data_IF_324837623834
#
_entry.id   IF_324837623834
#
_cell.length_a   1.000
_cell.length_b   1.000
_cell.length_c   1.000
_cell.angle_alpha   90.00
_cell.angle_beta   90.00
_cell.angle_gamma   90.00
#
_symmetry.space_group_name_H-M   'P 1'
#
loop_
_entity.id
_entity.type
_entity.pdbx_description
1 polymer ?
#
# COMPACT_ATOMS: atom_id res chain seq x y z
N UNK A 1 -0.50 -27.60 -24.47
CA UNK A 1 -0.54 -26.74 -23.41
C UNK A 1 -0.87 -27.77 -22.11
N UNK A 2 -0.56 -27.59 -21.27
CA UNK A 2 -1.75 -28.31 -20.03
C UNK A 2 -2.86 -28.28 -19.38
N UNK A 3 -3.77 -28.94 -19.32
CA UNK A 3 -5.40 -28.81 -18.75
C UNK A 3 -5.29 -27.51 -17.71
N UNK A 4 -4.14 -26.52 -17.23
CA UNK A 4 -4.31 -25.67 -16.20
C UNK A 4 -3.95 -24.27 -17.47
N UNK A 5 -3.52 -24.47 -18.24
CA UNK A 5 -3.20 -23.66 -19.44
C UNK A 5 -4.80 -23.34 -20.49
N UNK A 6 -4.97 -24.36 -20.49
CA UNK A 6 -6.08 -24.17 -21.53
C UNK A 6 -7.96 -23.77 -20.72
N UNK A 7 -7.96 -23.65 -19.39
CA UNK A 7 -8.68 -23.23 -18.34
C UNK A 7 -8.42 -21.57 -18.05
N UNK A 8 -6.95 -21.63 -18.03
CA UNK A 8 -6.49 -19.99 -18.31
C UNK A 8 -6.56 -19.27 -19.41
N UNK A 9 -6.25 -20.26 -20.59
CA UNK A 9 -7.08 -19.35 -22.04
C UNK A 9 -8.27 -18.94 -22.14
N UNK A 10 -9.33 -20.11 -21.65
CA UNK A 10 -10.78 -20.41 -22.11
C UNK A 10 -10.88 -19.08 -21.22
N UNK A 11 -10.79 -18.74 -19.86
CA UNK A 11 -11.26 -17.47 -19.29
C UNK A 11 -10.46 -16.29 -19.71
N UNK A 12 -9.52 -16.13 -20.26
CA UNK A 12 -8.92 -15.16 -21.25
C UNK A 12 -9.98 -14.33 -22.67
N UNK A 13 -10.56 -15.98 -22.94
CA UNK A 13 -11.31 -15.53 -24.27
C UNK A 13 -12.47 -15.11 -24.03
N UNK A 14 -13.26 -15.95 -22.82
CA UNK A 14 -14.10 -15.50 -22.29
C UNK A 14 -14.03 -14.14 -22.39
N UNK A 15 -13.53 -13.34 -21.66
CA UNK A 15 -13.29 -12.04 -20.90
C UNK A 15 -13.08 -11.05 -22.09
N UNK A 16 -12.06 -11.50 -23.37
CA UNK A 16 -11.80 -10.82 -24.87
C UNK A 16 -13.13 -10.39 -25.24
N UNK A 17 -14.07 -11.65 -25.72
CA UNK A 17 -15.22 -11.55 -25.94
C UNK A 17 -16.08 -10.68 -25.26
N UNK A 18 -16.48 -10.97 -24.46
CA UNK A 18 -17.18 -9.63 -23.76
C UNK A 18 -16.59 -8.44 -24.27
N UNK A 19 -15.25 -7.92 -23.77
CA UNK A 19 -14.86 -6.77 -23.75
C UNK A 19 -14.58 -6.83 -25.71
N UNK A 20 -14.50 -7.02 -26.66
CA UNK A 20 -14.67 -6.82 -28.04
C UNK A 20 -16.04 -6.83 -28.64
N UNK A 21 -16.66 -7.68 -28.51
CA UNK A 21 -17.89 -7.76 -28.99
C UNK A 21 -19.35 -7.61 -28.54
N UNK A 22 -19.81 -7.36 -27.28
CA UNK A 22 -20.42 -6.95 -26.47
C UNK A 22 -20.50 -4.58 -27.13
N UNK A 23 -21.06 -4.64 -26.96
CA UNK A 23 -21.65 -2.73 -26.88
C UNK A 23 -20.87 -2.39 -26.20
N UNK A 24 -20.34 -0.79 -26.01
CA UNK A 24 -19.20 -0.37 -25.41
C UNK A 24 -19.88 0.13 -23.46
N UNK A 25 -21.23 0.23 -23.56
CA UNK A 25 -21.95 -0.19 -22.16
C UNK A 25 -21.37 -1.07 -21.78
N UNK A 26 -21.62 -2.09 -22.25
CA UNK A 26 -21.99 -3.90 -21.50
C UNK A 26 -20.35 -4.08 -21.83
N UNK A 27 -19.56 -3.57 -22.39
CA UNK A 27 -18.05 -4.01 -21.90
C UNK A 27 -17.29 -3.87 -20.41
N UNK A 28 -17.84 -3.26 -19.48
CA UNK A 28 -17.88 -3.24 -18.43
C UNK A 28 -17.98 -4.60 -17.73
N UNK A 29 -18.89 -5.21 -17.95
CA UNK A 29 -19.41 -6.53 -17.39
C UNK A 29 -17.50 -7.24 -17.58
N UNK A 30 -17.14 -7.21 -18.48
CA UNK A 30 -15.40 -7.82 -18.89
C UNK A 30 -14.53 -7.50 -17.24
N UNK A 31 -15.11 -6.43 -17.10
CA UNK A 31 -13.83 -5.92 -16.02
C UNK A 31 -14.11 -6.21 -14.80
N UNK A 32 -15.79 -6.88 -14.57
CA UNK A 32 -16.60 -7.03 -13.35
C UNK A 32 -16.49 -8.37 -13.03
N UNK A 33 -16.46 -9.17 -14.11
CA UNK A 33 -16.09 -10.39 -14.06
C UNK A 33 -14.23 -10.79 -13.55
N UNK A 34 -13.51 -9.91 -14.22
CA UNK A 34 -12.12 -10.03 -14.15
C UNK A 34 -11.77 -9.82 -12.41
N UNK A 35 -12.56 -8.57 -12.06
CA UNK A 35 -12.08 -7.95 -10.60
C UNK A 35 -12.86 -9.50 -9.57
N UNK A 36 -14.25 -9.73 -9.81
CA UNK A 36 -14.61 -11.03 -9.20
C UNK A 36 -13.94 -12.21 -9.44
N UNK A 37 -13.91 -12.41 -10.47
CA UNK A 37 -13.10 -14.27 -10.42
C UNK A 37 -11.43 -14.06 -9.75
N UNK A 38 -10.77 -12.95 -9.87
CA UNK A 38 -9.49 -12.65 -9.47
C UNK A 38 -9.40 -11.95 -8.29
N UNK A 39 -10.66 -11.10 -7.46
CA UNK A 39 -10.44 -11.22 -6.01
C UNK A 39 -10.98 -12.57 -5.48
N UNK A 40 -12.19 -13.10 -5.73
CA UNK A 40 -12.23 -14.17 -5.54
C UNK A 40 -11.09 -15.55 -4.90
N UNK A 41 -10.93 -15.88 -6.00
CA UNK A 41 -9.46 -16.69 -6.38
C UNK A 41 -8.52 -16.66 -5.59
N UNK A 42 -8.14 -15.03 -4.96
CA UNK A 42 -6.66 -14.86 -4.65
C UNK A 42 -7.36 -14.81 -3.00
N UNK A 43 -8.32 -14.52 -2.57
CA UNK A 43 -9.06 -14.90 -1.35
C UNK A 43 -8.97 -16.48 -1.07
N UNK A 44 -9.43 -17.11 -1.89
CA UNK A 44 -8.99 -18.66 -1.42
C UNK A 44 -8.32 -19.48 -1.55
N UNK A 45 -7.38 -18.64 -2.28
CA UNK A 45 -6.05 -19.26 -2.57
C UNK A 45 -5.20 -18.71 -0.93
N UNK A 46 -5.73 -17.62 -0.55
CA UNK A 46 -5.09 -17.10 1.09
C UNK A 46 -5.56 -18.10 2.19
N UNK A 47 -6.55 -18.39 1.79
CA UNK A 47 -7.37 -19.19 3.41
C UNK A 47 -7.09 -20.24 3.01
N UNK A 48 -6.82 -21.59 1.54
CA UNK A 48 -6.60 -22.70 1.65
C UNK A 48 -4.78 -22.76 1.85
N UNK A 49 -3.96 -22.06 1.56
CA UNK A 49 -2.64 -22.26 2.17
C UNK A 49 -2.62 -21.79 3.41
N UNK A 50 -3.60 -21.12 4.31
CA UNK A 50 -3.00 -20.49 5.62
C UNK A 50 -2.44 -19.37 5.55
N UNK A 51 -2.00 -18.45 4.67
CA UNK A 51 -1.17 -17.43 4.47
C UNK A 51 -1.88 -16.30 5.50
N UNK A 52 -2.53 -16.17 5.92
CA UNK A 52 -3.13 -15.53 6.94
C UNK A 52 -2.45 -15.37 8.32
N UNK A 53 -1.55 -16.41 8.78
CA UNK A 53 -1.09 -16.16 9.79
C UNK A 53 0.31 -15.86 9.30
N UNK A 54 0.25 -15.64 8.83
CA UNK A 54 1.97 -14.35 8.15
C UNK A 54 1.82 -13.27 8.17
N UNK A 55 0.31 -13.06 7.85
CA UNK A 55 -0.22 -11.28 7.47
C UNK A 55 -0.77 -11.16 9.27
N UNK A 56 -1.32 -11.85 9.95
CA UNK A 56 -1.83 -11.61 11.55
C UNK A 56 0.03 -11.50 12.29
N UNK A 57 0.34 -12.99 12.26
CA UNK A 57 1.93 -12.07 12.55
C UNK A 57 2.73 -11.08 12.49
N UNK A 58 2.77 -10.28 11.11
CA UNK A 58 3.00 -9.06 10.79
C UNK A 58 2.44 -7.68 11.29
N UNK A 59 1.41 -8.20 11.34
CA UNK A 59 0.28 -6.88 12.17
C UNK A 59 0.52 -7.21 13.62
N UNK A 60 0.94 -8.24 14.53
CA UNK A 60 0.78 -8.34 15.53
C UNK A 60 2.25 -7.64 16.21
N UNK A 61 3.49 -8.10 15.34
CA UNK A 61 4.69 -7.93 15.49
C UNK A 61 4.71 -6.44 14.99
N UNK A 62 3.79 -5.29 13.92
CA UNK A 62 3.89 -3.91 13.96
C UNK A 62 3.28 -3.24 15.62
N UNK A 63 2.08 -4.37 16.00
CA UNK A 63 1.63 -3.55 17.95
C UNK A 63 2.57 -3.77 18.33
N UNK A 64 3.62 -5.06 18.37
CA UNK A 64 4.34 -4.83 19.37
C UNK A 64 5.67 -3.89 19.51
N UNK A 65 6.28 -3.76 17.86
CA UNK A 65 7.25 -2.66 17.48
C UNK A 65 6.75 -1.28 18.10
N UNK A 66 5.46 -0.90 18.04
CA UNK A 66 4.76 0.40 18.53
C UNK A 66 4.80 0.62 19.94
N UNK A 67 4.61 -0.66 20.84
CA UNK A 67 4.47 -0.58 22.32
C UNK A 67 6.32 -0.12 22.36
N UNK A 68 7.02 -0.71 21.89
CA UNK A 68 8.40 -0.39 22.28
C UNK A 68 8.38 1.29 21.79
N UNK A 69 7.81 1.93 20.98
CA UNK A 69 7.75 3.28 20.67
C UNK A 69 7.55 4.58 21.77
N UNK A 70 7.38 3.75 23.32
CA UNK A 70 6.94 4.50 24.59
C UNK A 70 8.80 4.92 24.93
N UNK A 71 9.47 4.20 24.46
CA UNK A 71 11.03 4.37 25.61
C UNK A 71 11.47 5.39 24.62
N UNK A 72 11.86 6.60 24.54
CA UNK A 72 12.94 7.91 24.21
C UNK A 72 13.87 7.28 23.58
N UNK A 73 14.25 7.69 22.31
CA UNK A 73 15.71 7.46 21.72
C UNK A 73 15.61 6.00 21.47
N UNK A 74 15.75 5.26 22.64
CA UNK A 74 16.28 3.63 21.68
C UNK A 74 14.60 3.12 20.85
N UNK A 75 13.27 3.17 21.50
CA UNK A 75 12.20 3.45 20.90
C UNK A 75 12.16 3.74 19.82
N UNK A 76 12.56 4.74 19.12
CA UNK A 76 12.74 5.72 17.78
C UNK A 76 13.09 4.98 17.17
N UNK A 77 14.50 4.76 17.63
CA UNK A 77 15.41 3.92 16.76
C UNK A 77 14.97 2.34 15.63
N UNK A 78 14.39 2.10 16.81
CA UNK A 78 13.76 0.64 16.39
C UNK A 78 12.49 0.95 15.83
N UNK A 79 11.72 1.72 15.94
CA UNK A 79 10.72 2.57 14.85
C UNK A 79 10.82 2.87 13.41
N UNK A 80 12.13 3.28 13.38
CA UNK A 80 12.51 4.00 11.94
C UNK A 80 13.08 2.66 11.55
N UNK A 81 14.24 1.70 12.18
CA UNK A 81 14.21 0.71 11.56
C UNK A 81 13.45 -0.65 10.94
N UNK A 82 12.58 -0.17 12.09
CA UNK A 82 11.22 -1.23 11.36
C UNK A 82 10.27 -0.82 9.92
N UNK A 83 10.42 0.73 10.07
CA UNK A 83 9.41 1.20 9.13
C UNK A 83 10.29 1.04 7.59
N UNK A 84 11.71 1.34 7.95
CA UNK A 84 12.31 1.06 6.48
C UNK A 84 12.87 -0.72 6.17
N UNK A 85 12.55 -1.44 7.36
CA UNK A 85 12.64 -2.72 7.01
C UNK A 85 11.43 -3.48 5.94
N UNK A 86 10.32 -3.19 6.73
CA UNK A 86 8.94 -3.08 5.90
C UNK A 86 8.62 -2.36 4.54
N UNK A 87 9.01 -1.19 4.34
CA UNK A 87 9.74 -0.91 2.91
C UNK A 87 9.62 -1.25 2.25
N UNK A 88 11.75 -1.57 2.30
CA UNK A 88 12.69 -2.36 1.86
C UNK A 88 11.70 -4.08 1.71
N UNK A 89 10.97 -4.13 1.88
CA UNK A 89 10.48 -5.55 1.54
C UNK A 89 9.15 -5.43 0.96
N UNK A 90 8.19 -4.33 0.80
CA UNK A 90 7.43 -3.85 0.08
C UNK A 90 7.96 -3.47 -1.28
N UNK A 91 8.91 -2.65 -1.18
CA UNK A 91 9.77 -2.78 -2.50
C UNK A 91 10.41 -4.04 -3.26
N UNK A 92 10.68 -4.37 -2.35
CA UNK A 92 11.38 -6.22 -2.96
C UNK A 92 9.58 -7.00 -3.49
N UNK A 93 9.20 -7.22 -3.21
CA UNK A 93 7.38 -7.90 -3.17
C UNK A 93 7.24 -6.51 -5.10
N UNK A 94 7.26 -5.31 -4.59
CA UNK A 94 6.98 -4.28 -6.13
C UNK A 94 7.64 -5.21 -6.99
N UNK A 95 9.37 -5.36 -6.98
CA UNK A 95 10.09 -5.42 -8.06
C UNK A 95 10.00 -6.97 -8.60
N UNK A 96 9.15 -7.83 -7.51
CA UNK A 96 8.91 -9.28 -7.84
C UNK A 96 7.15 -9.25 -8.76
N UNK A 97 6.66 -8.63 -8.71
CA UNK A 97 5.04 -8.27 -9.57
C UNK A 97 5.42 -7.51 -10.72
N UNK A 98 6.76 -6.39 -11.06
CA UNK A 98 7.02 -5.81 -12.36
C UNK A 98 6.80 -6.87 -13.32
N UNK A 99 6.84 -7.96 -13.51
CA UNK A 99 6.65 -9.05 -14.90
C UNK A 99 5.32 -9.30 -15.03
N UNK A 100 4.39 -9.51 -13.89
CA UNK A 100 2.79 -9.29 -13.59
C UNK A 100 2.18 -7.66 -13.91
N UNK A 101 2.63 -7.05 -13.32
CA UNK A 101 2.03 -5.74 -14.14
C UNK A 101 2.16 -5.39 -15.48
N UNK A 102 4.04 -5.78 -16.06
CA UNK A 102 3.35 -5.25 -17.64
C UNK A 102 3.07 -5.96 -18.29
N UNK A 103 2.88 -7.44 -18.11
CA UNK A 103 2.30 -8.16 -18.55
C UNK A 103 0.46 -7.61 -18.50
N UNK A 104 -0.16 -6.93 -17.59
CA UNK A 104 -1.46 -6.89 -17.30
C UNK A 104 -1.34 -5.01 -17.74
N UNK A 105 -0.33 -4.22 -17.99
CA UNK A 105 -0.50 -3.58 -18.91
C UNK A 105 -1.32 -3.49 -20.18
N UNK A 106 -0.14 -4.77 -20.71
CA UNK A 106 -0.39 -4.42 -21.89
C UNK A 106 -2.35 -5.58 -22.12
N UNK A 107 -2.18 -6.43 -21.00
CA UNK A 107 -3.72 -7.49 -21.49
C UNK A 107 -4.72 -5.72 -21.62
N UNK A 108 -4.92 -5.55 -20.03
CA UNK A 108 -5.16 -4.34 -19.48
C UNK A 108 -5.84 -2.72 -20.72
N UNK A 109 -4.69 -2.45 -21.53
CA UNK A 109 -4.51 -1.68 -22.22
C UNK A 109 -4.97 -1.66 -23.57
N UNK A 110 -4.87 -3.45 -24.17
CA UNK A 110 -5.69 -3.91 -25.44
C UNK A 110 -7.11 -4.01 -25.34
N UNK A 111 -7.50 -4.19 -23.65
CA UNK A 111 -9.00 -4.31 -23.43
C UNK A 111 -9.87 -2.94 -23.35
N UNK A 112 -9.39 -1.58 -22.84
CA UNK A 112 -9.20 -0.37 -22.89
C UNK A 112 -9.22 0.45 -24.03
N UNK A 113 -8.20 0.23 -24.94
CA UNK A 113 -7.69 0.50 -26.08
C UNK A 113 -9.09 0.96 -27.09
N UNK A 114 -10.17 -0.23 -27.40
CA UNK A 114 -11.38 0.21 -27.60
C UNK A 114 -12.25 1.12 -26.93
N UNK A 115 -12.54 0.51 -25.84
CA UNK A 115 -13.26 2.00 -24.95
C UNK A 115 -12.46 3.64 -24.94
N UNK A 116 -11.51 3.66 -24.83
CA UNK A 116 -10.42 4.90 -24.67
C UNK A 116 -10.87 5.83 -26.09
N UNK A 117 -10.33 5.27 -27.36
CA UNK A 117 -10.33 5.66 -28.42
C UNK A 117 -11.41 5.53 -29.33
N UNK A 118 -12.61 4.86 -28.40
CA UNK A 118 -14.26 5.07 -29.33
C UNK A 118 -14.02 4.41 -30.55
N UNK A 119 -13.51 3.02 -30.73
CA UNK A 119 -13.15 2.49 -31.82
C UNK A 119 -14.48 1.98 -32.29
N UNK A 120 -14.93 1.88 -33.17
CA UNK A 120 -16.30 1.52 -33.75
C UNK A 120 -15.75 0.76 -35.12
N UNK A 121 -15.03 1.11 -36.07
CA UNK A 121 -14.60 -0.02 -36.98
C UNK A 121 -14.28 -1.13 -36.61
N UNK A 122 -14.87 -2.20 -37.65
CA UNK A 122 -15.01 -3.75 -37.04
C UNK A 122 -13.58 -3.92 -37.36
N UNK A 123 -12.88 -3.50 -38.71
CA UNK A 123 -11.30 -4.17 -39.43
C UNK A 123 -10.42 -3.61 -37.91
N UNK A 124 -10.41 -2.62 -37.03
CA UNK A 124 -9.69 -2.39 -36.07
C UNK A 124 -10.21 -3.00 -34.85
N UNK A 125 -11.47 -3.50 -34.60
CA UNK A 125 -11.42 -3.86 -33.39
C UNK A 125 -11.38 -5.60 -33.54
N UNK A 126 -11.20 -6.12 -35.33
CA UNK A 126 -10.57 -7.49 -34.67
C UNK A 126 -8.88 -7.57 -35.00
N UNK A 127 -8.18 -6.46 -35.44
CA UNK A 127 -7.19 -6.21 -35.20
C UNK A 127 -6.80 -6.21 -33.50
N UNK A 128 -7.20 -5.26 -32.68
CA UNK A 128 -7.19 -5.26 -31.86
C UNK A 128 -7.58 -6.47 -30.81
N UNK A 129 -8.53 -7.28 -30.87
CA UNK A 129 -9.37 -8.93 -30.72
C UNK A 129 -7.97 -9.81 -30.63
N UNK A 130 -7.00 -9.57 -31.99
CA UNK A 130 -6.49 -10.72 -32.73
C UNK A 130 -4.86 -10.55 -31.69
N UNK A 131 -3.89 -8.89 -31.41
CA UNK A 131 -3.40 -8.63 -30.51
C UNK A 131 -3.65 -8.97 -29.26
N UNK A 132 -4.81 -9.21 -28.60
CA UNK A 132 -5.13 -9.72 -27.21
C UNK A 132 -4.93 -11.32 -27.24
N UNK A 133 -5.48 -11.64 -28.03
CA UNK A 133 -5.76 -13.23 -28.36
C UNK A 133 -4.21 -14.01 -28.22
N UNK A 134 -3.29 -13.10 -29.26
CA UNK A 134 -1.71 -13.58 -29.29
C UNK A 134 -0.98 -13.52 -28.10
N UNK A 135 -1.02 -12.13 -27.28
CA UNK A 135 -0.46 -11.82 -26.12
C UNK A 135 -1.41 -13.03 -24.79
N UNK A 136 -2.24 -13.33 -25.02
CA UNK A 136 -3.14 -13.92 -24.01
C UNK A 136 -2.60 -15.64 -24.32
N UNK A 137 -2.38 -15.83 -25.23
CA UNK A 137 -1.58 -17.26 -25.93
C UNK A 137 -0.12 -17.29 -25.13
N UNK A 138 0.59 -16.21 -25.58
CA UNK A 138 1.85 -15.85 -24.79
C UNK A 138 1.96 -16.51 -23.60
N UNK A 139 1.10 -15.54 -22.65
CA UNK A 139 0.87 -15.63 -21.23
C UNK A 139 0.35 -17.00 -21.13
N UNK A 140 -0.90 -17.94 -21.09
CA UNK A 140 -0.93 -18.92 -21.08
C UNK A 140 -0.27 -20.14 -21.21
N UNK A 141 0.79 -19.51 -22.24
CA UNK A 141 1.80 -20.68 -22.81
C UNK A 141 3.16 -20.48 -21.18
N UNK A 142 3.33 -19.44 -20.74
CA UNK A 142 4.14 -18.55 -19.58
C UNK A 142 3.75 -20.03 -18.58
N UNK A 143 2.53 -20.30 -18.97
CA UNK A 143 1.94 -21.44 -17.33
C UNK A 143 1.87 -22.33 -17.44
N UNK A 144 2.36 -23.54 -18.65
CA UNK A 144 2.48 -24.94 -18.58
C UNK A 144 3.10 -25.46 -17.80
N UNK A 145 3.75 -24.83 -16.98
CA UNK A 145 4.68 -25.33 -16.01
C UNK A 145 4.32 -25.96 -14.85
N UNK A 146 2.73 -24.87 -14.39
CA UNK A 146 2.34 -24.68 -13.20
C UNK A 146 1.18 -25.98 -12.84
N UNK A 147 1.17 -26.18 -11.80
CA UNK A 147 -0.18 -26.74 -11.27
C UNK A 147 -1.29 -26.44 -11.29
N UNK A 148 -2.59 -26.54 -11.46
CA UNK A 148 -3.94 -25.96 -11.94
C UNK A 148 -4.25 -24.58 -11.19
N UNK A 149 -4.20 -25.13 -9.58
CA UNK A 149 -3.79 -24.06 -8.75
C UNK A 149 -3.20 -22.89 -8.60
N UNK A 150 -1.75 -23.16 -8.82
CA UNK A 150 -1.03 -22.22 -9.49
C UNK A 150 -0.87 -21.44 -10.49
N UNK A 151 -1.47 -22.06 -11.80
CA UNK A 151 -1.69 -21.30 -12.66
C UNK A 151 -2.45 -20.23 -12.60
N UNK A 152 -3.85 -20.45 -12.32
CA UNK A 152 -4.78 -19.47 -12.08
C UNK A 152 -4.90 -18.36 -10.78
N UNK A 153 -4.13 -19.10 -9.74
CA UNK A 153 -3.15 -17.88 -8.81
C UNK A 153 -2.73 -16.76 -9.71
N UNK A 154 -1.65 -17.27 -10.54
CA UNK A 154 -0.71 -16.49 -10.98
C UNK A 154 -1.66 -15.47 -11.89
N UNK A 155 -2.48 -16.15 -12.29
CA UNK A 155 -3.57 -15.86 -13.09
C UNK A 155 -4.14 -13.89 -12.66
N UNK A 156 -4.57 -14.58 -11.33
CA UNK A 156 -5.34 -13.59 -10.26
C UNK A 156 -4.70 -12.41 -9.89
N UNK A 157 -3.50 -13.01 -9.77
CA UNK A 157 -2.34 -12.34 -9.85
C UNK A 157 -2.02 -11.18 -10.80
N UNK A 158 -1.47 -11.32 -11.98
CA UNK A 158 -1.43 -10.59 -12.93
C UNK A 158 -2.52 -9.54 -12.77
N UNK A 159 -3.98 -10.31 -12.66
CA UNK A 159 -5.19 -9.17 -13.16
C UNK A 159 -5.47 -8.03 -12.14
N UNK A 160 -4.80 -8.22 -10.59
CA UNK A 160 -4.50 -7.32 -9.90
C UNK A 160 -3.51 -7.11 -9.01
N UNK A 161 -2.68 -6.97 -10.16
CA UNK A 161 -0.86 -6.82 -10.04
C UNK A 161 -1.03 -5.00 -10.56
N UNK A 162 -1.56 -4.84 -11.29
CA UNK A 162 -1.94 -2.84 -11.41
C UNK A 162 -1.93 -2.07 -10.06
N UNK A 163 -3.18 -2.94 -9.74
CA UNK A 163 -4.41 -2.10 -8.24
C UNK A 163 -3.21 -2.36 -7.07
N UNK A 164 -3.03 -3.60 -6.79
CA UNK A 164 -1.64 -3.65 -5.73
C UNK A 164 -0.24 -3.00 -5.76
N UNK A 165 0.42 -2.86 -7.12
CA UNK A 165 1.16 -1.79 -7.20
C UNK A 165 0.42 -0.76 -7.06
N UNK A 166 -0.29 0.31 -7.12
CA UNK A 166 -0.69 1.63 -6.87
C UNK A 166 -0.97 1.32 -5.53
N UNK A 167 -1.31 0.71 -4.59
CA UNK A 167 -1.66 0.30 -3.29
C UNK A 167 -0.16 0.31 -3.06
N UNK A 168 0.55 -0.37 -2.86
CA UNK A 168 1.50 -0.72 -2.31
C UNK A 168 2.92 0.68 -2.16
N UNK A 169 2.59 1.32 -3.60
CA UNK A 169 3.18 2.60 -3.79
C UNK A 169 2.50 3.47 -2.96
N UNK A 170 1.16 3.48 -2.66
CA UNK A 170 0.95 5.08 -1.92
C UNK A 170 1.05 4.64 -0.30
N UNK A 171 1.20 3.14 -0.19
CA UNK A 171 1.48 3.04 1.08
C UNK A 171 2.66 3.22 1.54
N UNK A 172 3.94 3.28 0.43
CA UNK A 172 5.18 3.65 1.01
C UNK A 172 5.18 4.74 1.01
N UNK A 173 4.81 5.45 0.12
CA UNK A 173 5.00 6.63 -0.10
C UNK A 173 3.95 7.55 1.19
N UNK A 174 3.03 7.11 1.85
CA UNK A 174 2.21 7.55 3.02
C UNK A 174 2.86 6.72 4.32
N UNK A 175 3.97 6.11 4.11
CA UNK A 175 4.86 5.53 5.53
C UNK A 175 6.19 6.29 5.82
N UNK A 176 6.82 6.71 4.57
CA UNK A 176 7.63 7.85 4.45
C UNK A 176 7.41 8.98 5.02
N UNK A 177 5.55 9.67 4.36
CA UNK A 177 5.20 11.05 4.77
C UNK A 177 4.84 10.73 6.01
N UNK A 178 4.58 9.44 6.84
CA UNK A 178 4.27 9.41 8.46
C UNK A 178 5.71 9.51 8.92
N UNK A 179 6.85 9.02 8.41
CA UNK A 179 8.35 8.64 9.45
C UNK A 179 8.76 10.09 9.08
N UNK A 180 8.83 10.65 7.85
CA UNK A 180 9.28 12.21 8.16
C UNK A 180 8.48 12.94 8.37
N UNK A 181 7.30 13.01 8.92
CA UNK A 181 6.41 14.16 9.74
C UNK A 181 6.38 14.84 11.25
N UNK A 182 7.51 16.06 11.09
CA UNK A 182 8.01 16.15 11.72
C UNK A 182 6.52 16.90 12.88
N UNK A 183 6.74 16.55 13.83
CA UNK A 183 5.23 17.16 15.00
C UNK A 183 6.03 18.47 15.82
N UNK A 184 5.63 19.41 14.72
CA UNK A 184 5.95 20.28 16.08
C UNK A 184 5.23 20.33 16.91
N UNK A 185 5.77 20.44 18.20
CA UNK A 185 4.50 20.61 19.44
C UNK A 185 5.24 21.33 20.50
N UNK A 186 4.33 22.54 20.39
CA UNK A 186 4.64 23.93 21.14
C UNK A 186 4.32 23.54 22.64
N UNK A 187 5.77 23.37 22.89
CA UNK A 187 5.45 23.15 24.90
C UNK A 187 5.11 24.15 25.42
N UNK A 188 4.21 24.78 26.16
CA UNK A 188 3.87 25.76 27.33
C UNK A 188 5.39 25.61 28.37
N UNK A 189 6.17 26.41 28.44
CA UNK A 189 7.50 26.36 29.66
C UNK A 189 6.95 27.67 30.78
N UNK A 190 6.42 27.31 31.79
CA UNK A 190 6.37 28.48 32.84
C UNK A 190 7.92 28.83 33.60
N UNK A 191 8.40 30.06 33.10
CA UNK A 191 9.91 30.46 33.45
C UNK A 191 9.79 31.60 34.64
N UNK A 192 9.57 31.23 35.79
CA UNK A 192 9.91 32.12 36.72
C UNK A 192 10.98 33.24 36.67
N UNK A 193 10.49 34.27 36.49
CA UNK A 193 11.29 35.95 36.53
C UNK A 193 10.90 36.35 37.47
N UNK A 194 11.95 36.73 38.68
CA UNK A 194 11.98 37.70 39.70
C UNK A 194 11.92 38.71 39.27
N UNK A 195 10.85 39.58 39.75
CA UNK A 195 10.19 41.41 39.88
C UNK A 195 10.67 41.86 41.22
N UNK A 196 11.48 42.89 40.89
CA UNK A 196 11.99 44.20 42.16
C UNK A 196 10.68 44.59 42.05
N UNK A 197 9.23 44.83 43.11
CA UNK A 197 8.23 45.69 43.30
C UNK A 197 8.73 47.07 44.00
N UNK A 198 9.01 48.07 43.58
CA UNK A 198 9.48 49.23 44.18
C UNK A 198 8.18 49.57 45.57
N UNK A 199 8.80 49.95 46.42
CA UNK A 199 8.29 50.22 47.85
C UNK A 199 6.97 51.63 47.43
N UNK A 200 5.64 50.67 48.31
CA UNK A 200 4.23 51.33 47.92
C UNK A 200 3.75 51.85 49.53
N UNK A 201 2.64 52.27 49.42
CA UNK A 201 2.08 52.21 50.41
C UNK A 201 0.49 51.79 50.29
N UNK A 202 -0.13 50.46 51.37
CA UNK A 202 -1.18 50.19 50.72
C UNK A 202 -1.93 49.52 52.83
N UNK A 203 -3.15 50.43 52.42
CA UNK A 203 -3.70 50.56 54.06
C UNK A 203 -3.19 51.88 54.59
N UNK A 204 -2.57 52.62 54.15
CA UNK A 204 -1.64 53.46 55.16
C UNK A 204 -0.13 52.88 55.79
N UNK A 205 0.26 51.83 55.45
CA UNK A 205 0.97 51.38 55.96
C UNK A 205 2.29 50.91 54.30
N UNK A 206 3.43 51.52 55.14
CA UNK A 206 4.45 51.69 53.68
C UNK A 206 5.01 50.27 53.99
N UNK A 207 4.98 49.64 52.56
CA UNK A 207 5.59 48.40 52.32
C UNK A 207 6.71 48.52 51.47
N UNK A 208 7.93 47.90 52.48
CA UNK A 208 9.39 48.29 51.71
C UNK A 208 9.24 47.43 50.03
N UNK A 209 10.43 47.81 49.64
CA UNK A 209 10.42 46.63 48.74
C UNK A 209 10.82 45.29 48.43
N UNK A 210 10.02 44.72 47.58
CA UNK A 210 10.56 43.27 48.05
C UNK A 210 10.72 42.90 46.58
N UNK A 211 11.12 41.44 46.60
CA UNK A 211 11.60 40.75 45.19
C UNK A 211 10.24 39.80 45.45
N UNK A 212 9.11 39.70 44.16
CA UNK A 212 8.38 38.52 43.90
C UNK A 212 8.29 38.02 43.00
N UNK A 213 8.93 36.58 42.95
CA UNK A 213 8.88 35.37 41.28
C UNK A 213 7.03 35.45 40.82
N UNK A 214 7.44 36.30 39.46
CA UNK A 214 6.28 36.03 38.65
C UNK A 214 6.43 34.93 37.90
N UNK A 215 5.25 33.59 37.86
CA UNK A 215 5.35 32.85 36.53
C UNK A 215 5.09 33.35 35.33
N UNK A 216 5.69 33.65 34.34
CA UNK A 216 5.37 33.94 33.44
C UNK A 216 5.38 32.42 32.28
N UNK A 217 4.20 32.07 31.33
CA UNK A 217 4.23 30.71 30.74
C UNK A 217 4.87 31.18 29.32
N UNK A 218 5.85 30.83 28.86
CA UNK A 218 6.70 31.45 27.59
C UNK A 218 6.31 30.34 26.64
N UNK A 219 5.68 30.11 25.99
CA UNK A 219 5.75 29.07 24.79
C UNK A 219 6.89 29.12 23.84
N UNK A 220 7.51 27.91 24.47
CA UNK A 220 8.37 27.36 23.50
C UNK A 220 8.25 26.38 22.14
N UNK A 221 8.31 27.03 21.27
CA UNK A 221 8.08 26.01 19.84
C UNK A 221 9.43 24.80 19.53
N UNK A 222 8.65 23.63 20.66
CA UNK A 222 9.74 22.07 20.13
C UNK A 222 9.74 21.80 19.43
N UNK A 223 10.08 21.42 18.40
CA UNK A 223 9.86 20.91 16.87
C UNK A 223 10.14 19.09 17.09
N UNK A 224 9.57 18.53 17.22
CA UNK A 224 10.39 17.26 17.99
C UNK A 224 9.69 16.14 16.72
N UNK A 225 10.54 15.56 15.89
CA UNK A 225 10.40 14.51 14.97
C UNK A 225 10.00 13.09 16.15
N UNK A 226 8.98 13.15 15.90
CA UNK A 226 8.00 11.80 16.75
C UNK A 226 7.16 11.07 15.31
N UNK A 227 7.72 9.35 15.06
CA UNK A 227 7.18 8.77 13.99
C UNK A 227 5.90 8.61 14.31
N UNK A 228 5.07 9.21 12.76
CA UNK A 228 3.73 8.69 13.37
C UNK A 228 3.29 7.14 13.23
N UNK A 229 2.30 6.87 13.98
CA UNK A 229 1.67 5.82 14.44
C UNK A 229 1.28 5.29 13.27
N UNK A 230 0.49 5.97 12.34
CA UNK A 230 -0.48 5.26 11.10
C UNK A 230 0.74 4.50 9.87
N UNK A 231 2.03 4.77 9.81
CA UNK A 231 2.97 4.01 9.12
C UNK A 231 3.33 2.81 9.43
N UNK A 232 3.35 2.28 10.48
CA UNK A 232 3.46 0.83 10.88
C UNK A 232 2.86 -0.40 10.73
N UNK A 233 1.63 -0.03 10.78
CA UNK A 233 0.64 -0.88 10.28
C UNK A 233 0.30 -1.13 8.65
N UNK A 234 0.35 -0.22 7.73
CA UNK A 234 -0.13 0.30 6.67
C UNK A 234 1.09 -0.89 6.22
N UNK A 235 3.11 -0.68 6.51
CA UNK A 235 3.90 -1.18 5.93
C UNK A 235 4.22 -2.69 5.78
N UNK A 236 3.63 -3.16 7.33
CA UNK A 236 3.94 -4.43 7.39
C UNK A 236 2.87 -5.22 6.64
N UNK A 237 1.36 -4.62 6.44
CA UNK A 237 0.87 -5.51 5.81
C UNK A 237 1.46 -5.50 4.09
N UNK A 238 1.54 -4.65 3.19
CA UNK A 238 2.05 -4.55 2.35
C UNK A 238 3.81 -5.37 2.01
N UNK A 239 4.07 -5.15 3.29
CA UNK A 239 5.57 -6.60 3.12
C UNK A 239 5.33 -7.87 3.25
N UNK A 240 4.23 -7.91 3.93
CA UNK A 240 4.06 -9.36 4.02
C UNK A 240 3.22 -10.16 2.67
N UNK A 241 2.55 -9.26 2.18
CA UNK A 241 1.78 -9.55 0.47
C UNK A 241 3.20 -9.99 -0.21
N UNK A 242 3.81 -9.05 -0.32
CA UNK A 242 5.11 -8.97 -1.12
C UNK A 242 6.20 -10.17 -0.89
N UNK A 243 6.52 -10.61 0.40
CA UNK A 243 7.49 -11.61 0.60
C UNK A 243 6.53 -13.24 0.01
N UNK A 244 5.42 -13.00 0.31
CA UNK A 244 4.37 -14.26 -0.59
C UNK A 244 4.77 -14.12 -1.58
N UNK A 245 4.02 -13.09 -2.62
CA UNK A 245 4.29 -13.69 -3.95
C UNK A 245 5.66 -14.13 -4.51
N UNK A 246 7.08 -13.21 -3.27
CA UNK A 246 8.29 -13.49 -3.96
C UNK A 246 8.39 -15.51 -3.74
N UNK A 247 7.91 -15.82 -2.81
CA UNK A 247 8.07 -17.31 -2.23
C UNK A 247 7.67 -18.08 -3.25
N UNK A 248 6.41 -17.86 -4.11
CA UNK A 248 5.78 -18.97 -4.87
C UNK A 248 6.26 -18.81 -6.12
N UNK A 249 7.37 -17.75 -6.31
CA UNK A 249 7.81 -17.78 -8.34
C UNK A 249 8.49 -19.76 -7.97
N UNK A 250 8.32 -20.26 -8.87
CA UNK A 250 9.49 -21.39 -9.56
C UNK A 250 10.49 -20.18 -10.46
N UNK A 251 11.66 -20.75 -10.03
CA UNK A 251 12.87 -20.46 -10.73
C UNK A 251 12.75 -20.92 -12.62
#
# INVERSE_FOLDING_TARGET
MNQSGYLCLAFMIIVGCLSFFLQPEAAGVSFALIALFSCSYFVYFLIKNNLHHGIIRGLLLSVLVMALAVIPVLGWIVVIGFVIYNISKAVDGLKSLIPDVLTSVVIYGLLLARLAFDIRDPLAIAVLACAYLVAAIIYCRGLNGLTTQNALFKMSIMWLSIPFAALTVISIVSALGNLFRTISSTITRTVLTPQVVSAHMRGGIQIEEYTRTISTSVNETVTRVVPGVGGVVTTSMAGEVAQKVKEEKPE
#
